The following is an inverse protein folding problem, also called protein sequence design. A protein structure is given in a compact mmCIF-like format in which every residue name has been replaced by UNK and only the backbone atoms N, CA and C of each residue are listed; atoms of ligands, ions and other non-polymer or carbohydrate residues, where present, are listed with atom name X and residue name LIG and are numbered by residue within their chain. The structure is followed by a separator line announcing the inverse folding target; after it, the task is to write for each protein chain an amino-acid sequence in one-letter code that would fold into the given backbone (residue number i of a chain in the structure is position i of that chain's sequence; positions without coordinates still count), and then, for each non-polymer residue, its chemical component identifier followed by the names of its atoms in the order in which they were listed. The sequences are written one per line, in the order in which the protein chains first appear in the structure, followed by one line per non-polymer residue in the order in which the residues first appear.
data_IF_881469554924
#
_entry.id   IF_881469554924
#
_cell.length_a   1.000
_cell.length_b   1.000
_cell.length_c   1.000
_cell.angle_alpha   90.00
_cell.angle_beta   90.00
_cell.angle_gamma   90.00
#
_symmetry.space_group_name_H-M   'P 1'
#
loop_
_entity.id
_entity.type
_entity.pdbx_description
1 polymer ?
#
# COMPACT_ATOMS: atom_id res chain seq x y z
N UNK A 1 0.38 10.33 -14.72
CA UNK A 1 0.34 8.76 -13.87
C UNK A 1 1.16 8.91 -12.66
N UNK A 2 0.30 9.61 -11.48
CA UNK A 2 0.92 9.41 -10.51
C UNK A 2 1.22 8.25 -9.22
N UNK A 3 2.57 7.60 -9.29
CA UNK A 3 2.66 6.83 -8.66
C UNK A 3 3.75 6.94 -7.51
N UNK A 4 3.13 6.11 -5.91
CA UNK A 4 4.11 6.28 -4.51
C UNK A 4 5.49 6.29 -5.01
N UNK A 5 6.17 7.38 -4.74
CA UNK A 5 7.41 7.34 -4.11
C UNK A 5 8.20 6.11 -3.42
N UNK A 6 7.14 5.28 -2.49
CA UNK A 6 7.66 4.26 -1.73
C UNK A 6 7.13 3.13 -2.06
N UNK A 7 6.66 2.87 -3.93
CA UNK A 7 6.10 1.45 -4.08
C UNK A 7 6.99 0.74 -4.72
N UNK A 8 8.27 0.50 -4.87
CA UNK A 8 9.37 -0.48 -5.20
C UNK A 8 9.92 -0.42 -4.03
N UNK A 9 10.10 0.01 -2.65
CA UNK A 9 9.99 -0.45 -1.48
C UNK A 9 8.84 -0.86 -0.30
N UNK A 10 7.52 -0.73 -0.67
CA UNK A 10 6.34 -1.45 -0.05
C UNK A 10 6.14 -2.58 -0.32
N UNK A 11 6.07 -2.87 1.14
CA UNK A 11 6.23 -4.66 1.58
C UNK A 11 4.99 -5.15 0.79
N UNK A 12 3.71 -4.92 0.98
CA UNK A 12 2.74 -4.63 0.78
C UNK A 12 2.28 -4.89 -1.08
N UNK A 13 3.07 -3.68 -1.41
CA UNK A 13 3.06 -3.47 -3.19
C UNK A 13 3.86 -5.06 -3.64
N UNK A 14 4.73 -5.61 -3.54
CA UNK A 14 5.70 -6.72 -3.42
C UNK A 14 5.12 -7.64 -3.24
N UNK A 15 4.55 -8.29 -2.25
CA UNK A 15 4.11 -9.10 -1.80
C UNK A 15 2.47 -9.74 -2.78
N UNK A 16 1.57 -8.61 -3.12
CA UNK A 16 0.44 -8.54 -3.62
C UNK A 16 0.58 -7.99 -4.90
N UNK A 17 1.32 -7.02 -5.75
CA UNK A 17 1.12 -6.63 -6.81
C UNK A 17 0.76 -7.84 -8.12
N UNK A 18 1.07 -9.12 -7.81
CA UNK A 18 0.88 -10.46 -8.81
C UNK A 18 0.08 -10.77 -8.38
N UNK A 19 -0.62 -11.03 -6.86
CA UNK A 19 -1.63 -11.72 -6.62
C UNK A 19 -2.96 -11.67 -7.75
N UNK A 20 -3.70 -12.72 -7.67
CA UNK A 20 -5.23 -12.42 -8.42
C UNK A 20 -5.94 -12.40 -7.17
N UNK A 21 -6.20 -12.05 -6.10
CA UNK A 21 -7.08 -11.22 -5.50
C UNK A 21 -7.32 -9.40 -6.19
N UNK A 22 -8.51 -9.43 -6.73
CA UNK A 22 -9.24 -8.27 -6.58
C UNK A 22 -9.19 -7.14 -5.81
N UNK A 23 -9.33 -7.12 -4.43
CA UNK A 23 -9.48 -6.62 -3.87
C UNK A 23 -7.76 -5.74 -3.53
N UNK A 24 -6.98 -6.47 -3.73
CA UNK A 24 -5.15 -6.05 -3.08
C UNK A 24 -5.17 -5.32 -5.03
N UNK A 25 -5.55 -5.94 -5.76
CA UNK A 25 -5.62 -5.10 -6.98
C UNK A 25 -6.42 -3.48 -7.01
N UNK A 26 -7.18 -3.81 -6.29
CA UNK A 26 -7.96 -2.82 -6.23
C UNK A 26 -7.26 -1.50 -5.29
N UNK A 27 -7.28 -1.86 -4.74
CA UNK A 27 -6.15 -0.98 -3.37
C UNK A 27 -4.84 -0.54 -4.01
N UNK A 28 -4.52 -1.26 -4.97
CA UNK A 28 -2.91 -0.89 -5.50
C UNK A 28 -3.19 0.16 -6.77
N UNK A 29 -4.35 0.18 -7.43
CA UNK A 29 -4.69 1.28 -8.41
C UNK A 29 -5.38 2.38 -7.69
N UNK A 30 -5.94 2.48 -6.44
CA UNK A 30 -6.63 3.24 -5.96
C UNK A 30 -5.16 4.36 -4.75
N UNK A 31 -4.43 3.70 -4.39
CA UNK A 31 -3.58 4.31 -3.07
C UNK A 31 -2.33 4.18 -3.28
N UNK A 32 -2.21 3.37 -4.69
CA UNK A 32 -0.35 3.01 -4.77
C UNK A 32 -0.46 3.92 -6.43
N UNK A 33 -1.37 4.20 -7.32
CA UNK A 33 -1.44 4.96 -8.32
C UNK A 33 -2.45 5.41 -8.67
N UNK A 34 -3.30 6.33 -7.88
CA UNK A 34 -4.35 7.13 -7.38
C UNK A 34 -4.58 8.01 -6.40
N UNK A 35 -5.97 8.38 -6.46
CA UNK A 35 -6.01 9.78 -5.75
C UNK A 35 -6.17 9.61 -4.34
N UNK A 36 -5.91 8.50 -4.20
CA UNK A 36 -6.45 8.29 -2.02
C UNK A 36 -4.32 7.63 -1.93
N UNK A 37 -3.56 8.14 -2.77
CA UNK A 37 -2.33 8.00 -2.23
C UNK A 37 -1.82 8.46 -0.75
N UNK A 38 -2.49 9.67 -0.85
CA UNK A 38 -2.40 10.63 0.52
C UNK A 38 -2.97 10.09 1.65
N UNK A 39 -4.24 8.96 1.69
CA UNK A 39 -4.52 8.16 2.55
C UNK A 39 -4.26 7.27 3.00
N UNK A 40 -3.18 6.98 2.30
CA UNK A 40 -2.61 5.67 2.46
C UNK A 40 -1.87 5.17 3.86
N UNK A 41 -2.79 4.64 4.62
CA UNK A 41 -2.40 4.64 6.02
C UNK A 41 -1.08 3.70 6.18
N UNK A 42 -0.65 2.93 5.49
CA UNK A 42 1.14 2.11 5.48
C UNK A 42 2.04 3.33 5.20
N UNK A 43 1.69 4.70 4.67
CA UNK A 43 2.53 6.04 4.31
C UNK A 43 2.77 6.78 5.35
N UNK A 44 1.28 6.98 5.84
CA UNK A 44 1.21 7.78 7.45
C UNK A 44 1.77 6.82 8.16
N UNK A 45 1.93 5.22 8.73
CA UNK A 45 2.66 4.68 9.73
C UNK A 45 4.12 4.77 8.99
N UNK A 46 4.65 4.82 8.47
CA UNK A 46 6.20 5.04 8.14
C UNK A 46 6.30 6.13 8.31
N UNK A 47 5.66 7.40 7.97
CA UNK A 47 5.89 8.87 8.50
C UNK A 47 5.62 8.96 10.03
N UNK A 48 4.97 8.51 10.72
CA UNK A 48 4.89 8.20 12.07
C UNK A 48 6.10 7.69 12.90
N UNK A 49 6.23 6.37 12.33
CA UNK A 49 7.43 5.57 13.08
C UNK A 49 8.61 5.39 12.57
N UNK A 50 8.92 6.06 11.43
CA UNK A 50 9.68 5.63 10.84
C UNK A 50 10.32 4.36 10.31
N UNK A 51 9.41 3.47 10.57
CA UNK A 51 9.54 1.98 10.33
C UNK A 51 8.84 1.58 9.05
N UNK A 52 8.89 0.88 7.95
CA UNK A 52 7.50 0.06 7.08
C UNK A 52 6.83 -0.86 7.65
N UNK A 53 5.69 -0.49 7.96
CA UNK A 53 4.43 -1.20 8.60
C UNK A 53 4.37 -3.16 7.78
N UNK A 54 4.10 -3.80 8.83
CA UNK A 54 3.94 -5.08 8.32
C UNK A 54 3.18 -5.16 6.93
N UNK A 55 3.71 -6.04 6.31
CA UNK A 55 3.61 -6.40 4.39
C UNK A 55 1.64 -7.05 4.08
N UNK A 56 1.17 -7.55 5.21
CA UNK A 56 0.42 -7.79 5.44
C UNK A 56 -0.55 -7.08 5.98
N UNK A 57 -0.40 -5.52 5.89
CA UNK A 57 -1.59 -4.48 5.95
C UNK A 57 -1.31 -4.29 4.55
N UNK A 58 -3.08 -3.61 4.78
CA UNK A 58 -3.62 -3.20 3.22
C UNK A 58 -3.33 -1.77 3.54
N UNK A 59 -3.22 -0.43 2.32
CA UNK A 59 -3.67 0.88 2.69
C UNK A 59 -4.40 1.58 3.44
N UNK A 60 -5.66 0.36 3.38
CA UNK A 60 -6.83 1.17 4.36
C UNK A 60 -6.35 1.54 6.03
N UNK A 61 -5.24 0.12 6.12
CA UNK A 61 -4.73 -0.29 7.19
C UNK A 61 -5.17 -1.24 7.94
N UNK A 62 -6.46 -2.00 7.18
CA UNK A 62 -6.36 -3.06 7.91
C UNK A 62 -5.64 -4.38 7.17
N UNK A 63 -5.24 -5.34 8.65
CA UNK A 63 -4.87 -6.60 8.11
C UNK A 63 -5.39 -7.77 7.15
N UNK A 64 -4.23 -7.94 5.86
CA UNK A 64 -4.80 -9.11 5.61
C UNK A 64 -4.80 -10.88 6.47
N UNK A 65 -6.56 -10.83 6.28
CA UNK A 65 -6.20 -12.23 6.58
C UNK A 65 -6.33 -13.65 6.27
#
# INVERSE_FOLDING_TARGET
MSECVNLSACGFFKKYCQTKDLACKGFISMYCKGSKMNDCKRLQYKKETGTPPPDDMMPSGQMIK
#
